data_IF_299458391860
#
_entry.id   IF_299458391860
#
_cell.length_a   1.000
_cell.length_b   1.000
_cell.length_c   1.000
_cell.angle_alpha   90.00
_cell.angle_beta   90.00
_cell.angle_gamma   90.00
#
_symmetry.space_group_name_H-M   'P 1'
#
loop_
_entity.id
_entity.type
_entity.pdbx_description
1 polymer ?
#
# COMPACT_ATOMS: atom_id res chain seq x y z
N UNK A 1 -36.65 49.40 9.69
CA UNK A 1 -36.20 48.54 8.34
C UNK A 1 -35.28 47.62 8.81
N UNK A 2 -35.96 46.23 8.43
CA UNK A 2 -35.11 45.17 8.78
C UNK A 2 -34.58 44.43 7.39
N UNK A 3 -33.58 44.13 7.49
CA UNK A 3 -32.79 43.79 6.09
C UNK A 3 -32.54 41.69 6.25
N UNK A 4 -33.43 40.88 5.47
CA UNK A 4 -33.67 40.14 5.68
C UNK A 4 -32.65 39.18 4.68
N UNK A 5 -31.84 38.60 5.01
CA UNK A 5 -30.57 37.43 4.95
C UNK A 5 -31.34 36.58 4.22
N UNK A 6 -31.23 36.55 3.14
CA UNK A 6 -31.52 35.31 2.08
C UNK A 6 -30.62 34.18 2.67
N UNK A 7 -30.66 33.28 3.42
CA UNK A 7 -29.61 31.96 3.08
C UNK A 7 -30.18 31.06 1.79
N UNK A 8 -29.31 31.41 0.60
CA UNK A 8 -29.45 30.91 -0.52
C UNK A 8 -28.64 29.01 0.07
N UNK A 9 -29.46 28.23 0.25
CA UNK A 9 -28.98 26.60 0.07
C UNK A 9 -28.50 26.50 -1.33
N UNK A 10 -27.25 26.15 -1.30
CA UNK A 10 -26.71 26.28 -2.17
C UNK A 10 -27.01 23.97 -2.41
N UNK A 11 -27.74 23.35 -3.10
CA UNK A 11 -28.14 22.27 -3.55
C UNK A 11 -27.09 21.62 -4.38
N UNK A 12 -26.66 21.17 -4.03
CA UNK A 12 -25.73 20.11 -4.93
C UNK A 12 -26.31 19.50 -5.79
N UNK A 13 -26.04 19.26 -7.25
CA UNK A 13 -26.77 18.49 -8.40
C UNK A 13 -26.49 17.33 -8.02
N UNK A 14 -26.98 16.42 -8.39
CA UNK A 14 -26.64 14.85 -8.64
C UNK A 14 -25.35 14.65 -9.34
N UNK A 15 -25.37 14.89 -10.56
CA UNK A 15 -24.51 15.23 -11.21
C UNK A 15 -23.17 15.82 -10.64
N UNK A 16 -23.06 16.35 -9.77
CA UNK A 16 -21.78 17.00 -8.92
C UNK A 16 -21.58 15.78 -7.98
N UNK A 17 -22.60 15.29 -7.45
CA UNK A 17 -22.35 13.85 -6.56
C UNK A 17 -21.91 12.78 -7.01
N UNK A 18 -22.62 12.20 -8.24
CA UNK A 18 -21.90 11.22 -9.05
C UNK A 18 -20.58 11.37 -9.64
N UNK A 19 -20.37 12.49 -9.99
CA UNK A 19 -18.85 13.09 -10.52
C UNK A 19 -17.74 12.79 -9.17
N UNK A 20 -18.16 13.36 -8.28
CA UNK A 20 -17.44 13.39 -6.95
C UNK A 20 -17.24 11.67 -6.42
N UNK A 21 -18.32 10.84 -6.33
CA UNK A 21 -18.38 9.25 -6.14
C UNK A 21 -17.17 8.80 -7.47
N UNK A 22 -17.49 8.66 -8.86
CA UNK A 22 -16.31 8.21 -9.64
C UNK A 22 -14.97 9.19 -9.37
N UNK A 23 -14.70 10.19 -9.19
CA UNK A 23 -13.44 10.45 -8.80
C UNK A 23 -12.85 10.01 -7.43
N UNK A 24 -13.56 9.82 -6.47
CA UNK A 24 -13.17 8.55 -5.31
C UNK A 24 -12.89 7.40 -5.71
N UNK A 25 -13.45 7.11 -6.23
CA UNK A 25 -13.19 5.24 -6.56
C UNK A 25 -11.98 5.70 -7.58
N UNK A 26 -11.35 6.33 -8.14
CA UNK A 26 -10.42 6.20 -9.02
C UNK A 26 -9.12 6.45 -7.89
N UNK A 27 -8.76 7.23 -7.12
CA UNK A 27 -8.14 7.13 -6.45
C UNK A 27 -7.44 6.46 -4.89
N UNK A 28 -6.56 5.96 -5.54
CA UNK A 28 -5.78 5.25 -4.21
C UNK A 28 -5.06 6.12 -3.25
N UNK A 29 -4.46 5.65 -1.81
CA UNK A 29 -3.77 6.46 -1.42
C UNK A 29 -2.40 6.26 -0.88
N UNK A 30 -1.28 6.22 -1.19
CA UNK A 30 0.13 5.46 -1.01
C UNK A 30 0.81 6.30 0.19
N UNK A 31 1.00 5.40 1.39
CA UNK A 31 2.23 5.96 2.21
C UNK A 31 3.40 6.25 2.11
N UNK A 32 3.74 7.73 2.59
CA UNK A 32 5.38 8.01 1.72
C UNK A 32 6.11 7.08 2.42
N UNK A 33 6.39 6.90 3.68
CA UNK A 33 7.66 6.11 3.95
C UNK A 33 7.31 4.39 3.41
N UNK A 34 6.32 3.60 3.30
CA UNK A 34 6.26 2.51 2.55
C UNK A 34 6.85 2.25 1.16
N UNK A 35 6.49 3.62 0.41
CA UNK A 35 7.68 4.20 -0.68
C UNK A 35 9.24 4.24 -0.76
N UNK A 36 9.28 4.25 0.69
CA UNK A 36 10.91 4.96 0.80
C UNK A 36 11.09 3.47 1.51
N UNK A 37 10.63 2.89 2.36
CA UNK A 37 10.96 1.65 3.28
C UNK A 37 10.67 0.39 2.39
N UNK A 38 11.05 -0.44 1.18
CA UNK A 38 10.16 -1.63 0.69
C UNK A 38 9.82 -2.56 1.21
N UNK A 39 9.22 -3.05 1.70
CA UNK A 39 8.78 -3.91 2.66
C UNK A 39 8.53 -5.53 2.01
N UNK A 40 8.58 -5.42 1.04
CA UNK A 40 8.38 -7.21 0.02
C UNK A 40 9.80 -6.81 -0.97
N UNK A 41 10.06 -8.22 -1.15
CA UNK A 41 10.90 -9.12 -1.83
C UNK A 41 10.13 -8.73 -3.57
N UNK A 42 11.34 -8.14 -4.38
CA UNK A 42 10.34 -8.40 -5.63
C UNK A 42 10.56 -9.57 -6.64
N UNK A 43 11.51 -10.58 -5.76
CA UNK A 43 11.49 -11.95 -6.16
C UNK A 43 10.37 -13.17 -6.40
N UNK A 44 10.34 -14.20 -6.91
CA UNK A 44 9.53 -14.78 -7.22
C UNK A 44 8.76 -15.56 -5.51
N UNK A 45 7.34 -16.05 -5.58
CA UNK A 45 7.19 -16.29 -4.15
C UNK A 45 7.98 -17.01 -3.79
N UNK A 46 8.99 -18.58 -4.25
CA UNK A 46 9.38 -19.04 -4.19
C UNK A 46 10.63 -18.56 -3.29
N UNK A 47 11.32 -17.96 -3.58
CA UNK A 47 12.63 -17.61 -2.71
C UNK A 47 11.95 -16.59 -1.89
N UNK A 48 11.09 -15.75 -1.64
CA UNK A 48 10.32 -14.80 -0.31
C UNK A 48 10.44 -16.08 0.61
N UNK A 49 9.43 -16.84 0.04
CA UNK A 49 8.64 -17.98 1.01
C UNK A 49 10.29 -18.64 2.16
N UNK A 50 11.64 -18.77 1.55
CA UNK A 50 12.80 -19.09 2.20
C UNK A 50 13.10 -17.65 3.08
N UNK A 51 12.90 -16.53 3.47
CA UNK A 51 13.15 -15.47 3.72
C UNK A 51 12.58 -14.91 4.59
N UNK A 52 13.17 -15.58 6.26
CA UNK A 52 12.13 -14.79 7.24
C UNK A 52 12.55 -13.28 7.59
N UNK A 53 13.83 -12.85 7.09
CA UNK A 53 14.41 -11.42 7.54
C UNK A 53 14.76 -10.72 6.51
N UNK A 54 14.39 -9.31 5.83
CA UNK A 54 15.24 -8.94 4.72
C UNK A 54 15.56 -7.52 5.60
N UNK A 55 17.05 -7.57 4.76
CA UNK A 55 17.84 -6.54 5.52
C UNK A 55 17.91 -5.45 4.28
N UNK A 56 17.77 -4.00 4.54
CA UNK A 56 17.75 -2.88 3.34
C UNK A 56 18.68 -1.85 3.93
N UNK A 57 19.69 -1.56 3.06
CA UNK A 57 20.38 -0.29 3.19
C UNK A 57 19.51 0.99 2.32
N UNK A 58 19.56 2.13 2.80
CA UNK A 58 18.78 2.92 2.87
C UNK A 58 19.63 4.20 2.12
N UNK A 59 20.69 3.92 1.83
CA UNK A 59 21.81 5.34 1.87
C UNK A 59 23.20 4.75 1.14
N UNK A 60 24.07 5.72 1.48
CA UNK A 60 25.45 5.61 1.21
C UNK A 60 25.94 5.59 2.77
N UNK A 61 25.25 6.27 3.82
CA UNK A 61 25.81 5.72 4.95
C UNK A 61 25.63 4.86 5.84
N UNK A 62 24.67 3.70 5.02
CA UNK A 62 24.75 2.35 5.37
C UNK A 62 23.87 2.34 6.75
N UNK A 63 22.69 3.18 6.78
CA UNK A 63 21.56 3.56 7.63
C UNK A 63 20.75 2.17 7.13
N UNK A 64 20.18 1.26 7.82
CA UNK A 64 19.57 -0.31 7.22
C UNK A 64 18.33 -0.02 7.95
N UNK A 65 17.33 -0.53 7.27
CA UNK A 65 16.12 -1.05 8.06
C UNK A 65 15.72 -2.94 8.03
N UNK A 66 15.37 -3.65 8.44
CA UNK A 66 14.94 -4.39 8.51
C UNK A 66 13.71 -4.83 8.89
N UNK A 67 13.44 -5.65 7.98
CA UNK A 67 11.87 -5.95 7.70
C UNK A 67 11.96 -7.68 8.19
N UNK A 68 11.63 -7.88 9.27
CA UNK A 68 11.42 -9.47 9.36
C UNK A 68 9.90 -9.73 9.69
N UNK A 69 9.68 -11.09 9.59
CA UNK A 69 8.42 -11.71 9.36
C UNK A 69 8.38 -13.13 10.51
N UNK A 70 7.73 -12.90 11.46
CA UNK A 70 8.01 -13.87 12.40
C UNK A 70 7.67 -15.44 12.56
N UNK A 71 6.78 -15.58 11.56
CA UNK A 71 5.93 -16.58 11.28
C UNK A 71 6.46 -17.69 10.09
N UNK A 72 6.30 -16.86 9.03
CA UNK A 72 6.95 -17.60 7.57
C UNK A 72 7.96 -16.78 6.77
N UNK A 73 7.66 -15.83 6.12
CA UNK A 73 8.83 -15.02 5.04
C UNK A 73 7.92 -13.48 4.96
N UNK A 74 9.06 -13.12 4.61
CA UNK A 74 9.11 -11.55 4.06
C UNK A 74 8.02 -11.98 3.27
N UNK A 75 6.89 -10.74 2.90
CA UNK A 75 6.28 -10.12 2.41
C UNK A 75 6.81 -10.38 0.43
N UNK A 76 5.76 -10.66 -0.21
CA UNK A 76 6.34 -10.86 -1.74
C UNK A 76 5.92 -10.20 -2.32
N UNK A 77 6.39 -10.25 -3.84
CA UNK A 77 6.02 -9.11 -4.82
C UNK A 77 4.56 -8.11 -4.72
N UNK A 78 3.54 -9.04 -4.66
CA UNK A 78 2.22 -8.96 -4.66
C UNK A 78 2.18 -8.34 -3.67
N UNK A 79 2.56 -8.33 -2.56
CA UNK A 79 2.35 -7.59 -0.94
C UNK A 79 1.76 -6.19 -1.33
N UNK A 80 2.79 -5.39 -2.33
CA UNK A 80 2.75 -3.96 -2.32
C UNK A 80 1.36 -3.82 -2.70
N UNK A 81 0.89 -4.75 -4.27
CA UNK A 81 -0.14 -3.83 -4.82
C UNK A 81 -1.45 -4.69 -3.31
N UNK A 82 -1.12 -5.51 -3.14
CA UNK A 82 -1.96 -5.64 -1.77
C UNK A 82 -2.49 -4.71 -0.34
N UNK A 83 -1.72 -4.06 -0.39
CA UNK A 83 -1.15 -2.87 0.99
C UNK A 83 -2.24 -1.98 -0.12
N UNK A 84 -1.42 -1.29 -1.62
CA UNK A 84 -1.96 -0.22 -1.95
C UNK A 84 -3.67 -0.47 -2.04
N UNK A 85 -4.50 -1.94 -2.51
CA UNK A 85 -5.67 -2.00 -2.30
C UNK A 85 -6.16 -2.10 -0.82
N UNK A 86 -5.49 -2.57 0.04
CA UNK A 86 -6.39 -2.23 1.76
C UNK A 86 -6.67 -0.56 1.61
N UNK A 87 -5.45 0.18 1.16
CA UNK A 87 -5.74 1.36 1.07
C UNK A 87 -6.88 2.06 0.94
N UNK A 88 -7.09 1.85 -0.41
CA UNK A 88 -7.75 1.97 -1.56
C UNK A 88 -9.66 1.67 -0.25
N UNK A 89 -9.49 0.54 0.01
CA UNK A 89 -10.59 0.04 0.41
C UNK A 89 -10.95 0.91 2.15
N UNK A 90 -9.61 0.80 2.48
CA UNK A 90 -10.19 2.10 3.64
C UNK A 90 -10.91 3.38 3.35
N UNK A 91 -9.64 3.61 2.41
CA UNK A 91 -10.91 4.77 1.82
C UNK A 91 -11.80 5.26 1.39
N UNK A 92 -12.59 4.03 0.76
CA UNK A 92 -13.63 3.97 0.56
C UNK A 92 -14.62 3.35 1.58
N UNK A 93 -14.22 2.40 2.54
CA UNK A 93 -15.29 2.43 3.84
C UNK A 93 -15.42 3.36 4.76
N UNK A 94 -14.24 4.00 5.18
CA UNK A 94 -14.34 4.59 6.08
C UNK A 94 -13.42 6.26 5.78
N UNK A 95 -12.92 6.71 4.75
CA UNK A 95 -12.01 7.48 4.30
C UNK A 95 -11.26 7.62 5.30
N UNK A 96 -10.22 6.68 6.18
CA UNK A 96 -9.17 6.60 6.88
C UNK A 96 -9.75 7.38 8.28
N UNK A 97 -11.03 7.63 8.78
CA UNK A 97 -11.59 7.87 10.06
C UNK A 97 -11.23 6.68 10.89
N UNK A 98 -11.33 5.57 10.95
CA UNK A 98 -10.98 4.73 11.87
C UNK A 98 -9.65 3.72 11.52
N UNK A 99 -9.15 3.07 12.46
CA UNK A 99 -8.00 1.77 11.94
C UNK A 99 -8.51 0.81 11.47
N UNK A 100 -9.62 0.24 11.58
CA UNK A 100 -10.37 -0.82 11.27
C UNK A 100 -11.21 -0.69 9.58
N UNK A 101 -10.89 -1.66 9.26
CA UNK A 101 -11.89 -1.85 8.00
C UNK A 101 -12.29 -3.19 7.69
N UNK A 102 -13.48 -3.52 7.23
CA UNK A 102 -13.51 -5.15 7.02
C UNK A 102 -14.64 -5.02 5.65
N UNK A 103 -14.02 -5.91 4.89
CA UNK A 103 -14.36 -6.17 3.41
C UNK A 103 -14.62 -7.31 2.89
N UNK A 104 -15.48 -8.04 2.34
CA UNK A 104 -15.44 -9.30 1.51
C UNK A 104 -13.81 -9.59 0.34
N UNK A 105 -13.52 -10.01 0.81
CA UNK A 105 -11.76 -10.69 0.12
C UNK A 105 -12.02 -10.36 -1.61
N UNK A 106 -13.32 -11.18 -1.98
CA UNK A 106 -13.94 -10.43 -3.34
C UNK A 106 -13.57 -9.35 -3.86
N UNK A 107 -14.12 -8.21 -2.90
CA UNK A 107 -13.82 -6.81 -3.42
C UNK A 107 -12.90 -6.34 -3.69
N UNK A 108 -12.23 -6.94 -3.07
CA UNK A 108 -10.15 -6.23 -3.08
C UNK A 108 -9.93 -6.84 -4.35
N UNK A 109 -10.04 -7.94 -4.68
CA UNK A 109 -9.53 -8.47 -5.70
C UNK A 109 -10.28 -8.61 -6.88
N UNK A 110 -11.47 -8.24 -7.13
CA UNK A 110 -12.06 -8.16 -8.70
C UNK A 110 -12.36 -6.46 -8.83
N UNK A 111 -12.10 -5.57 -7.71
CA UNK A 111 -11.95 -3.91 -7.99
C UNK A 111 -10.58 -3.54 -8.07
N UNK A 112 -9.78 -3.78 -7.54
CA UNK A 112 -7.98 -4.06 -7.62
C UNK A 112 -7.17 -4.42 -7.76
N UNK A 113 -7.45 -6.12 -7.70
CA UNK A 113 -5.95 -6.65 -7.68
C UNK A 113 -5.57 -6.79 -9.46
N UNK A 114 -7.02 -7.56 -10.35
CA UNK A 114 -6.72 -7.80 -12.06
C UNK A 114 -8.46 -7.22 -12.04
N UNK A 115 -9.30 -6.56 -12.23
CA UNK A 115 -9.99 -6.13 -12.67
C UNK A 115 -10.32 -6.55 -14.32
N UNK A 116 -9.02 -6.44 -15.35
CA UNK A 116 -9.88 -7.25 -16.37
C UNK A 116 -9.39 -8.27 -16.83
N UNK A 117 -8.56 -8.88 -15.89
CA UNK A 117 -8.18 -10.20 -15.89
C UNK A 117 -9.07 -11.64 -14.98
N UNK A 118 -10.65 -10.52 -14.25
CA UNK A 118 -11.40 -11.19 -13.60
C UNK A 118 -12.71 -11.86 -14.57
N UNK A 119 -12.28 -12.83 -15.44
CA UNK A 119 -12.99 -13.61 -15.89
C UNK A 119 -14.21 -14.32 -15.15
N UNK A 120 -15.33 -13.39 -14.49
CA UNK A 120 -16.21 -14.15 -13.53
C UNK A 120 -16.37 -15.12 -12.90
N UNK A 121 -16.27 -16.07 -13.67
CA UNK A 121 -16.09 -17.99 -13.92
C UNK A 121 -14.54 -18.07 -13.28
N UNK A 122 -13.76 -17.69 -13.44
CA UNK A 122 -12.45 -18.06 -12.76
C UNK A 122 -11.89 -17.31 -11.87
N UNK A 123 -12.23 -16.16 -10.95
CA UNK A 123 -11.68 -16.56 -9.42
C UNK A 123 -11.66 -17.32 -8.72
N UNK A 124 -10.07 -18.05 -9.30
CA UNK A 124 -9.93 -18.78 -8.37
C UNK A 124 -9.31 -18.89 -7.21
N UNK A 125 -10.31 -20.10 -6.58
CA UNK A 125 -10.06 -19.84 -4.98
C UNK A 125 -8.37 -20.12 -4.89
N UNK A 126 -7.85 -20.14 -5.80
CA UNK A 126 -6.21 -20.42 -5.74
C UNK A 126 -5.76 -18.70 -5.58
N UNK A 127 -6.51 -17.74 -6.31
CA UNK A 127 -5.62 -16.65 -6.53
C UNK A 127 -6.10 -15.81 -5.07
N UNK A 128 -7.75 -16.07 -4.81
CA UNK A 128 -8.25 -15.66 -3.85
C UNK A 128 -6.95 -16.32 -2.19
N UNK A 129 -6.75 -17.19 -2.56
CA UNK A 129 -6.07 -17.94 -1.25
C UNK A 129 -4.89 -17.00 -1.43
N UNK A 130 -4.10 -16.53 -1.80
CA UNK A 130 -2.98 -16.34 -2.58
C UNK A 130 -2.87 -14.87 -2.58
N UNK A 131 -4.08 -14.13 -2.28
CA UNK A 131 -4.01 -12.45 -1.49
C UNK A 131 -4.19 -12.89 -0.14
N UNK A 132 -4.97 -13.33 0.19
CA UNK A 132 -5.16 -14.01 1.60
C UNK A 132 -4.21 -14.50 1.84
N UNK A 133 -3.04 -15.08 1.93
CA UNK A 133 -1.73 -15.68 1.93
C UNK A 133 -1.17 -14.16 2.43
N UNK A 134 -0.71 -13.38 1.35
CA UNK A 134 -0.27 -12.38 1.43
C UNK A 134 -0.37 -11.25 2.35
N UNK A 135 -1.50 -11.01 2.95
CA UNK A 135 -2.55 -10.28 3.60
C UNK A 135 -1.65 -10.44 5.05
N UNK A 136 -2.34 -11.98 5.50
CA UNK A 136 -1.41 -12.79 6.72
C UNK A 136 0.06 -11.87 6.84
N UNK A 137 1.03 -12.22 5.98
CA UNK A 137 2.27 -12.48 5.47
C UNK A 137 2.41 -10.51 5.73
N UNK A 138 1.52 -9.76 5.68
CA UNK A 138 2.05 -7.94 5.76
C UNK A 138 1.34 -8.04 7.20
N UNK A 139 0.30 -8.50 7.65
CA UNK A 139 -0.02 -8.58 9.14
C UNK A 139 1.01 -9.40 9.91
N UNK A 140 1.45 -10.21 9.39
CA UNK A 140 3.12 -11.00 10.81
C UNK A 140 4.27 -10.10 10.42
N UNK A 141 4.26 -9.15 9.74
CA UNK A 141 5.48 -8.20 9.20
C UNK A 141 5.77 -7.25 10.08
N UNK A 142 7.26 -7.08 10.60
CA UNK A 142 7.11 -5.75 11.15
C UNK A 142 8.77 -4.86 10.54
N UNK A 143 8.39 -4.06 10.31
CA UNK A 143 9.42 -2.85 9.85
C UNK A 143 10.15 -2.30 11.60
N UNK A 144 11.58 -2.38 11.21
CA UNK A 144 12.07 -1.90 11.98
C UNK A 144 13.12 -0.65 10.53
N UNK A 145 13.01 0.27 11.37
CA UNK A 145 13.53 1.50 11.01
C UNK A 145 14.18 3.07 11.24
N UNK A 146 15.39 3.21 11.25
CA UNK A 146 15.53 4.27 11.92
C UNK A 146 15.15 5.84 11.06
N UNK A 147 14.87 5.69 9.86
CA UNK A 147 14.31 6.96 8.86
C UNK A 147 12.71 6.82 8.81
N UNK A 148 11.70 6.10 9.27
CA UNK A 148 10.28 7.02 9.28
C UNK A 148 10.37 8.21 9.72
N UNK A 149 9.65 9.16 8.31
CA UNK A 149 9.23 10.60 8.88
C UNK A 149 8.23 10.47 9.52
N UNK A 150 8.38 11.10 10.77
CA UNK A 150 6.84 11.73 11.26
C UNK A 150 6.62 13.08 10.83
N UNK A 151 5.55 12.87 10.22
CA UNK A 151 5.16 14.07 9.74
C UNK A 151 4.60 15.16 10.87
N UNK A 152 4.00 14.45 11.71
CA UNK A 152 3.41 15.78 12.95
C UNK A 152 5.06 16.43 13.67
N UNK A 153 5.94 15.60 14.16
CA UNK A 153 7.58 15.76 14.43
C UNK A 153 8.20 16.22 13.63
N UNK A 154 7.90 16.73 12.34
CA UNK A 154 8.40 17.34 10.98
C UNK A 154 10.04 16.57 10.98
N UNK A 155 9.95 15.18 11.56
CA UNK A 155 11.86 14.41 11.60
C UNK A 155 11.71 12.94 11.53
N UNK A 156 12.46 12.83 11.32
CA UNK A 156 13.12 10.88 11.26
C UNK A 156 12.86 10.64 12.74
N UNK A 157 12.16 9.61 12.73
CA UNK A 157 12.17 8.73 14.22
C UNK A 157 12.57 7.14 13.98
N UNK A 158 13.19 6.88 14.91
CA UNK A 158 12.88 4.68 15.39
C UNK A 158 11.97 4.53 15.07
N UNK A 159 11.40 3.91 14.24
CA UNK A 159 10.50 2.58 14.19
C UNK A 159 10.70 1.29 14.41
N UNK A 160 9.39 0.77 15.51
CA UNK A 160 9.91 -0.71 15.08
C UNK A 160 8.17 -0.99 15.28
N UNK A 161 7.33 -1.02 14.13
CA UNK A 161 5.95 -1.32 14.07
C UNK A 161 5.50 -2.53 12.81
N UNK A 162 4.72 -2.74 13.24
CA UNK A 162 3.62 -3.53 12.20
C UNK A 162 2.94 -2.79 11.05
N UNK A 163 2.95 -3.08 9.45
CA UNK A 163 1.84 -2.60 8.45
C UNK A 163 0.64 -2.27 9.29
N UNK A 164 0.03 -3.93 9.50
CA UNK A 164 -1.52 -4.60 9.73
C UNK A 164 -1.03 -5.10 10.98
N UNK A 165 -1.57 -4.60 12.83
CA UNK A 165 -2.01 -4.73 13.71
C UNK A 165 -2.18 -6.12 14.11
N UNK A 166 -3.64 -6.51 13.60
CA UNK A 166 -4.75 -7.37 13.47
C UNK A 166 -5.24 -7.65 12.44
N UNK A 167 -5.59 -9.31 12.13
CA UNK A 167 -6.41 -9.51 10.85
C UNK A 167 -7.58 -10.73 11.59
N UNK A 168 -8.04 -10.76 11.08
CA UNK A 168 -9.41 -11.67 11.37
C UNK A 168 -9.78 -12.06 10.18
N UNK A 169 -10.06 -13.57 9.70
CA UNK A 169 -10.99 -14.11 9.06
C UNK A 169 -12.30 -14.61 9.19
N UNK A 170 -13.15 -14.20 8.85
CA UNK A 170 -14.63 -14.63 9.00
C UNK A 170 -15.49 -15.52 7.86
N UNK A 171 -15.82 -16.64 8.02
CA UNK A 171 -16.52 -17.45 6.84
C UNK A 171 -17.92 -17.47 7.03
N UNK A 172 -18.42 -16.00 6.60
CA UNK A 172 -20.18 -16.50 6.79
C UNK A 172 -20.91 -17.37 5.73
N UNK A 173 -21.11 -18.34 6.33
CA UNK A 173 -21.96 -19.17 6.14
C UNK A 173 -21.72 -20.51 5.48
N UNK A 174 -21.86 -21.59 4.97
CA UNK A 174 -21.54 -23.34 3.85
C UNK A 174 -20.36 -22.69 3.38
N UNK A 175 -20.67 -24.16 2.39
CA UNK A 175 -19.11 -24.23 1.79
C UNK A 175 -18.57 -23.61 0.30
N UNK A 176 -19.42 -22.66 0.10
CA UNK A 176 -19.31 -21.52 -0.73
C UNK A 176 -19.55 -19.48 -0.50
N UNK A 177 -19.56 -20.09 1.02
CA UNK A 177 -19.54 -18.66 1.59
C UNK A 177 -18.57 -17.68 1.58
N UNK A 178 -19.02 -16.35 1.29
CA UNK A 178 -17.67 -15.22 1.15
C UNK A 178 -17.32 -14.94 2.25
N UNK A 179 -15.67 -14.91 2.06
CA UNK A 179 -14.22 -14.84 2.76
C UNK A 179 -14.71 -12.91 3.20
N UNK A 180 -15.17 -12.91 4.89
CA UNK A 180 -14.97 -11.74 5.31
C UNK A 180 -13.57 -11.29 5.50
N UNK A 181 -12.62 -10.11 5.09
CA UNK A 181 -11.22 -10.21 6.08
C UNK A 181 -11.90 -8.46 6.68
N UNK A 182 -11.34 -8.52 8.30
CA UNK A 182 -11.13 -6.93 9.08
C UNK A 182 -9.95 -6.95 9.08
N UNK A 183 -9.09 -6.31 9.27
CA UNK A 183 -7.61 -5.49 9.36
C UNK A 183 -7.78 -4.72 10.26
N UNK A 184 -7.33 -4.26 11.29
CA UNK A 184 -6.41 -3.15 11.85
C UNK A 184 -5.01 -2.61 11.25
N UNK A 185 -5.10 -1.51 10.39
CA UNK A 185 -4.02 -0.98 10.39
C UNK A 185 -2.82 -0.91 11.54
N UNK A 186 -1.76 -1.01 11.40
CA UNK A 186 -0.80 -0.54 12.25
C UNK A 186 -0.39 0.89 12.75
N UNK A 187 -1.03 1.02 13.97
CA UNK A 187 -1.01 2.63 14.88
C UNK A 187 -0.06 3.27 14.10
N UNK A 188 1.37 3.31 13.80
CA UNK A 188 1.97 4.03 13.14
C UNK A 188 1.97 4.72 11.74
N UNK A 189 1.34 3.37 11.14
CA UNK A 189 1.32 4.10 10.05
C UNK A 189 0.01 4.15 9.65
N UNK A 190 -1.12 4.00 10.65
CA UNK A 190 -2.26 4.46 10.39
C UNK A 190 -2.12 6.41 10.76
N UNK A 191 -1.57 6.52 11.98
CA UNK A 191 -1.15 7.83 12.22
C UNK A 191 -0.43 8.76 11.34
N UNK A 192 0.30 8.04 9.83
CA UNK A 192 1.09 8.72 9.43
C UNK A 192 0.16 8.91 7.91
N UNK A 193 -1.09 8.63 7.94
CA UNK A 193 -2.06 8.11 6.86
C UNK A 193 -2.76 9.40 6.88
N UNK A 194 -3.22 9.66 8.57
CA UNK A 194 -4.33 10.57 8.99
C UNK A 194 -3.48 12.05 9.11
N UNK A 195 -2.11 11.77 9.41
CA UNK A 195 -1.53 13.12 9.06
C UNK A 195 -0.78 13.63 7.67
N UNK A 196 -1.86 12.74 7.21
CA UNK A 196 -2.02 13.44 4.82
C UNK A 196 -0.59 12.94 4.82
N UNK A 197 0.62 12.20 5.26
CA UNK A 197 1.93 12.07 5.03
C UNK A 197 1.77 10.50 3.94
N UNK A 198 0.74 10.98 2.94
CA UNK A 198 0.26 10.10 1.44
C UNK A 198 0.02 10.68 0.30
N UNK A 199 0.41 10.07 -0.80
CA UNK A 199 0.40 10.70 -1.99
C UNK A 199 -0.97 10.23 -2.84
N UNK A 200 -1.50 10.64 -3.36
CA UNK A 200 -2.78 10.09 -3.92
C UNK A 200 -2.17 9.26 -5.55
N UNK A 201 -2.65 8.59 -5.89
CA UNK A 201 -1.81 7.68 -7.20
C UNK A 201 -3.32 7.39 -8.09
N UNK A 202 -3.74 7.58 -9.29
CA UNK A 202 -4.40 7.35 -10.36
C UNK A 202 -4.46 5.94 -10.18
N UNK A 203 -5.84 4.92 -9.79
CA UNK A 203 -6.11 4.05 -9.51
C UNK A 203 -6.07 3.31 -10.94
N UNK A 204 -6.36 4.02 -12.02
CA UNK A 204 -6.42 3.74 -13.60
C UNK A 204 -5.09 3.26 -14.30
N UNK A 205 -4.26 4.03 -13.84
CA UNK A 205 -2.54 3.65 -14.08
C UNK A 205 -2.50 2.63 -13.56
N UNK A 206 -2.41 2.27 -11.83
CA UNK A 206 -2.03 0.91 -11.08
C UNK A 206 -2.52 0.21 -11.68
N UNK A 207 -3.80 -0.05 -12.21
CA UNK A 207 -4.14 -1.35 -12.67
C UNK A 207 -3.75 -1.41 -13.99
N UNK A 208 -3.30 -0.73 -14.93
CA UNK A 208 -2.46 -1.16 -16.36
C UNK A 208 -1.01 -1.63 -15.92
N UNK A 209 -0.77 -1.23 -14.66
CA UNK A 209 1.20 -1.99 -14.02
C UNK A 209 1.01 -3.38 -14.22
N UNK A 210 1.53 -4.31 -14.82
CA UNK A 210 1.19 -5.85 -14.46
C UNK A 210 2.75 -5.97 -13.55
N UNK A 211 4.09 -5.47 -14.16
CA UNK A 211 5.13 -6.10 -13.18
C UNK A 211 5.29 -5.19 -11.87
N UNK A 212 5.42 -6.49 -10.65
CA UNK A 212 5.80 -5.68 -9.76
C UNK A 212 6.91 -4.47 -9.65
N UNK A 213 8.19 -4.90 -10.21
CA UNK A 213 9.18 -3.56 -10.62
C UNK A 213 8.42 -2.64 -10.92
N UNK A 214 7.83 -2.29 -12.30
CA UNK A 214 7.12 -1.23 -12.82
C UNK A 214 6.33 -0.59 -11.48
N UNK A 215 5.38 -1.09 -10.97
CA UNK A 215 4.98 -0.62 -9.87
C UNK A 215 5.51 0.09 -8.62
N UNK A 216 6.31 -0.51 -8.43
CA UNK A 216 7.58 0.16 -7.37
C UNK A 216 8.11 1.51 -7.86
N UNK A 217 8.70 1.08 -9.52
CA UNK A 217 9.13 2.40 -9.98
C UNK A 217 8.63 3.56 -10.29
N UNK A 218 6.40 3.16 -10.50
CA UNK A 218 5.82 3.91 -10.89
C UNK A 218 5.73 5.09 -9.20
N UNK A 219 5.38 4.34 -8.19
CA UNK A 219 5.38 4.88 -6.70
C UNK A 219 6.48 5.93 -6.62
N UNK A 220 7.90 5.08 -6.47
CA UNK A 220 8.72 6.21 -6.53
C UNK A 220 8.79 6.97 -7.27
N UNK A 221 8.95 7.25 -8.57
CA UNK A 221 8.75 8.54 -9.24
C UNK A 221 7.99 9.44 -8.90
N UNK A 222 6.67 8.81 -9.12
CA UNK A 222 5.21 9.85 -8.39
C UNK A 222 5.86 10.31 -7.54
N UNK A 223 6.32 9.64 -6.47
CA UNK A 223 6.77 10.87 -5.34
C UNK A 223 7.92 11.11 -5.86
N UNK A 224 9.27 11.35 -6.29
CA UNK A 224 9.89 11.95 -6.83
C UNK A 224 9.40 13.43 -7.37
N UNK A 225 8.70 13.06 -8.47
CA UNK A 225 8.17 14.64 -9.03
C UNK A 225 6.90 15.34 -8.39
N UNK A 226 6.73 14.43 -7.37
CA UNK A 226 5.81 15.16 -6.22
C UNK A 226 6.92 16.61 -5.27
N UNK A 227 7.64 16.33 -5.31
CA UNK A 227 8.65 16.68 -4.38
C UNK A 227 9.55 17.69 -5.75
N UNK A 228 9.31 18.55 -5.66
CA UNK A 228 10.10 19.35 -6.39
C UNK A 228 11.76 20.02 -6.74
N UNK A 229 12.29 18.62 -6.27
CA UNK A 229 13.59 18.43 -6.44
C UNK A 229 13.72 17.94 -7.85
N UNK A 230 14.70 18.25 -9.07
CA UNK A 230 15.30 18.12 -10.09
C UNK A 230 16.24 17.67 -10.17
N UNK A 231 16.83 16.82 -8.93
CA UNK A 231 18.01 15.92 -8.97
C UNK A 231 17.69 14.53 -9.33
N UNK A 232 16.81 14.31 -10.76
CA UNK A 232 16.27 12.78 -10.61
C UNK A 232 17.17 12.20 -11.11
N UNK A 233 18.30 12.10 -11.90
CA UNK A 233 19.48 11.51 -12.61
C UNK A 233 20.12 10.86 -11.60
N UNK A 234 20.87 11.10 -10.70
CA UNK A 234 21.54 10.80 -8.95
C UNK A 234 20.66 9.69 -8.61
N UNK A 235 19.04 9.93 -8.63
CA UNK A 235 18.09 9.25 -7.84
C UNK A 235 17.76 7.81 -8.46
N UNK A 236 18.34 7.90 -9.39
CA UNK A 236 17.57 6.98 -10.34
C UNK A 236 18.74 5.43 -10.12
N UNK A 237 19.88 6.05 -10.33
CA UNK A 237 21.26 5.07 -9.82
C UNK A 237 20.32 4.39 -8.26
N UNK A 238 20.34 5.63 -7.24
CA UNK A 238 19.52 4.96 -5.87
C UNK A 238 18.83 4.35 -5.90
N UNK A 239 17.50 4.63 -6.52
CA UNK A 239 16.25 3.76 -7.15
C UNK A 239 17.14 2.25 -7.45
N UNK A 240 17.97 2.29 -8.41
CA UNK A 240 18.51 0.29 -8.95
C UNK A 240 19.33 0.10 -7.46
N UNK A 241 20.00 0.45 -6.64
CA UNK A 241 20.35 0.34 -5.58
C UNK A 241 20.26 0.00 -4.80
N UNK A 242 19.16 0.60 -4.17
CA UNK A 242 18.46 0.92 -2.64
C UNK A 242 16.94 0.32 -2.84
N UNK A 243 16.19 0.53 -3.38
CA UNK A 243 14.82 0.27 -3.91
C UNK A 243 14.53 -0.73 -4.60
N UNK A 244 15.35 -1.57 -5.73
CA UNK A 244 14.95 -2.65 -6.06
C UNK A 244 15.20 -3.84 -5.67
N UNK A 245 15.96 -3.81 -3.98
CA UNK A 245 16.03 -4.83 -3.91
C UNK A 245 16.17 -6.25 -4.60
N UNK A 246 17.37 -5.89 -5.70
CA UNK A 246 17.59 -6.89 -6.84
C UNK A 246 18.33 -7.78 -6.22
N UNK A 247 18.70 -8.66 -6.13
CA UNK A 247 19.34 -10.00 -5.95
C UNK A 247 20.84 -9.85 -6.22
N UNK A 248 21.47 -9.93 -5.16
CA UNK A 248 23.16 -10.06 -5.18
C UNK A 248 23.88 -10.18 -5.98
N UNK A 249 23.67 -8.70 -7.31
CA UNK A 249 24.90 -8.53 -8.28
C UNK A 249 25.68 -7.58 -7.65
N UNK A 250 26.40 -8.62 -7.07
CA UNK A 250 27.77 -7.56 -7.39
C UNK A 250 28.06 -6.58 -8.08
N UNK A 251 27.27 -5.55 -7.83
CA UNK A 251 28.40 -4.51 -8.65
C UNK A 251 29.21 -3.77 -8.71
N UNK A 252 29.81 -4.39 -9.80
CA UNK A 252 31.06 -4.40 -9.74
C UNK A 252 30.85 -2.53 -9.97
N UNK A 253 32.30 -2.44 -8.84
CA UNK A 253 32.71 -1.04 -8.92
C UNK A 253 33.75 -1.33 -10.08
N UNK A 254 33.21 -0.20 -10.71
CA UNK A 254 34.37 0.18 -11.95
C UNK A 254 34.97 2.03 -11.22
#
# INVERSE_FOLDING_TARGET
MARGTQMTLNVESSDDKANRVEQVENVAFDEMNLVELPFALLTDAKEARSKPVMEIALGPDGTEALVANARSSVPTALAERVVLGLMWLTQQENAFKEPVVRFPLRKLVEHFMYPDRFNRNRASGVFMQRVEEEINRVADTRIHSDRWYDKELGKQTKMNAAIIDYIQVVHEGGRNSARVIEIRWGAKLFKSVQARYTKALDVRTLLRIDRPLDLRFYRWLDRQLGTKNRETVASCQNFARYKLLMRGQKINRG
#
